data_IF_840555804573
#
_entry.id   IF_840555804573
#
_cell.length_a   1.000
_cell.length_b   1.000
_cell.length_c   1.000
_cell.angle_alpha   90.00
_cell.angle_beta   90.00
_cell.angle_gamma   90.00
#
_symmetry.space_group_name_H-M   'P 1'
#
loop_
_entity.id
_entity.type
_entity.pdbx_description
1 polymer ?
#
# COMPACT_ATOMS: atom_id res chain seq x y z
N UNK A 1 32.18 -16.50 -12.69
CA UNK A 1 30.71 -15.44 -13.10
C UNK A 1 29.26 -15.46 -12.03
N UNK A 2 29.36 -16.28 -10.87
CA UNK A 2 28.29 -15.93 -10.04
C UNK A 2 28.13 -14.62 -9.89
N UNK A 3 29.09 -13.78 -9.46
CA UNK A 3 29.04 -12.98 -8.81
C UNK A 3 28.54 -11.26 -9.77
N UNK A 4 29.07 -11.30 -11.16
CA UNK A 4 28.34 -10.60 -12.15
C UNK A 4 26.70 -10.56 -12.14
N UNK A 5 25.80 -11.80 -11.96
CA UNK A 5 24.88 -12.34 -12.35
C UNK A 5 24.20 -12.06 -11.30
N UNK A 6 24.38 -11.78 -9.89
CA UNK A 6 23.71 -11.54 -8.24
C UNK A 6 24.02 -9.69 -8.56
N UNK A 7 25.18 -9.11 -9.13
CA UNK A 7 24.92 -7.61 -9.69
C UNK A 7 23.90 -7.38 -10.04
N UNK A 8 23.57 -7.68 -11.37
CA UNK A 8 22.57 -7.17 -12.25
C UNK A 8 21.30 -7.86 -11.52
N UNK A 9 21.23 -8.79 -11.03
CA UNK A 9 19.36 -9.05 -10.35
C UNK A 9 19.41 -8.01 -9.47
N UNK A 10 20.67 -7.75 -8.32
CA UNK A 10 20.19 -7.01 -7.49
C UNK A 10 19.40 -5.20 -7.90
N UNK A 11 20.32 -4.92 -9.13
CA UNK A 11 20.25 -3.26 -10.17
C UNK A 11 19.07 -3.42 -10.77
N UNK A 12 18.30 -4.29 -10.95
CA UNK A 12 16.99 -4.56 -11.64
C UNK A 12 15.86 -4.53 -10.54
N UNK A 13 16.17 -5.57 -9.43
CA UNK A 13 15.04 -5.62 -8.40
C UNK A 13 15.09 -4.79 -7.44
N UNK A 14 15.92 -4.21 -6.86
CA UNK A 14 16.44 -2.91 -5.66
C UNK A 14 15.08 -1.57 -6.38
N UNK A 15 15.37 -0.51 -7.35
CA UNK A 15 14.34 0.04 -7.87
C UNK A 15 12.78 0.10 -7.63
N UNK A 16 12.90 -1.32 -7.94
CA UNK A 16 11.34 -1.73 -7.55
C UNK A 16 10.91 -1.98 -6.14
N UNK A 17 11.97 -2.63 -5.75
CA UNK A 17 11.41 -2.26 -4.19
C UNK A 17 11.57 -1.41 -3.28
N UNK A 18 12.70 -0.37 -3.89
CA UNK A 18 13.15 0.60 -3.13
C UNK A 18 11.78 1.98 -3.28
N UNK A 19 11.13 2.17 -4.44
CA UNK A 19 9.92 2.74 -5.07
C UNK A 19 8.32 2.00 -4.65
N UNK A 20 7.97 0.84 -4.58
CA UNK A 20 6.75 0.23 -4.11
C UNK A 20 6.73 -0.05 -2.78
N UNK A 21 8.27 -0.19 -1.74
CA UNK A 21 8.16 -0.61 -0.66
C UNK A 21 6.77 0.34 0.27
N UNK A 22 6.55 1.51 -0.07
CA UNK A 22 5.44 2.50 0.34
C UNK A 22 4.20 1.65 0.19
N UNK A 23 3.36 0.62 -0.71
CA UNK A 23 2.69 0.45 -1.13
C UNK A 23 1.71 -0.29 0.35
N UNK A 24 3.06 -1.27 0.65
CA UNK A 24 2.39 -1.98 1.66
C UNK A 24 1.80 -1.35 2.69
N UNK A 25 2.56 -0.51 2.97
CA UNK A 25 1.90 0.78 4.48
C UNK A 25 0.86 1.35 3.77
N UNK A 26 0.80 2.07 2.36
CA UNK A 26 -0.62 2.89 2.49
C UNK A 26 -1.63 1.85 1.72
N UNK A 27 -1.55 0.50 1.47
CA UNK A 27 -2.82 -0.49 1.76
C UNK A 27 -3.31 -0.73 2.83
N UNK A 28 -2.28 -0.99 3.93
CA UNK A 28 -2.59 -1.42 5.46
C UNK A 28 -3.21 -0.03 6.16
N UNK A 29 -2.55 1.18 5.45
CA UNK A 29 -3.24 2.27 6.50
C UNK A 29 -4.57 2.61 5.64
N UNK A 30 -4.54 2.62 4.10
CA UNK A 30 -6.13 2.38 3.43
C UNK A 30 -7.69 1.50 3.98
N UNK A 31 -6.60 0.22 4.18
CA UNK A 31 -8.00 -0.81 4.85
C UNK A 31 -8.11 -0.63 6.48
N UNK A 32 -6.97 0.05 7.22
CA UNK A 32 -7.05 0.46 8.94
C UNK A 32 -8.47 1.55 8.51
N UNK A 33 -8.07 2.59 8.19
CA UNK A 33 -9.18 3.96 7.56
C UNK A 33 -9.91 3.91 7.25
N UNK A 34 -10.42 2.84 6.10
CA UNK A 34 -11.63 2.82 5.66
C UNK A 34 -12.38 1.99 6.64
N UNK A 35 -11.90 0.95 7.46
CA UNK A 35 -12.71 0.12 8.29
C UNK A 35 -13.78 1.25 9.65
N UNK A 36 -12.14 2.00 10.29
CA UNK A 36 -12.21 3.01 10.91
C UNK A 36 -13.31 4.19 10.72
N UNK A 37 -13.70 3.84 9.25
CA UNK A 37 -14.84 5.24 8.70
C UNK A 37 -16.00 4.54 8.78
N UNK A 38 -16.41 3.24 8.57
CA UNK A 38 -17.33 2.20 8.19
C UNK A 38 -18.14 2.40 9.88
N UNK A 39 -17.03 1.63 10.62
CA UNK A 39 -18.00 1.82 12.29
C UNK A 39 -17.96 2.87 12.79
N UNK A 40 -17.63 3.92 12.75
CA UNK A 40 -17.85 5.49 13.19
C UNK A 40 -18.79 6.44 12.27
N UNK A 41 -19.64 5.94 11.01
CA UNK A 41 -20.39 6.64 10.76
C UNK A 41 -21.87 5.79 10.28
N UNK A 42 -21.57 4.39 11.00
CA UNK A 42 -22.80 3.47 11.28
C UNK A 42 -24.11 4.48 11.58
N UNK A 43 -24.63 3.96 11.16
CA UNK A 43 -26.03 4.89 11.26
C UNK A 43 -25.87 6.58 11.04
N UNK A 44 -25.24 6.97 10.43
CA UNK A 44 -24.94 8.15 10.02
C UNK A 44 -25.94 8.54 8.83
N UNK A 45 -26.58 9.53 9.08
CA UNK A 45 -27.30 9.98 7.64
C UNK A 45 -26.10 10.78 6.45
N UNK A 46 -25.25 11.22 7.01
CA UNK A 46 -24.37 11.37 6.15
C UNK A 46 -24.10 10.75 4.83
N UNK A 47 -24.05 9.05 4.92
CA UNK A 47 -23.60 8.29 4.33
C UNK A 47 -24.72 8.40 3.48
N UNK A 48 -25.70 8.44 3.02
CA UNK A 48 -27.01 8.37 2.03
C UNK A 48 -26.25 9.64 0.81
N UNK A 49 -25.94 10.71 1.63
CA UNK A 49 -25.45 11.98 0.59
C UNK A 49 -24.12 12.09 0.46
N UNK A 50 -22.88 11.39 0.66
CA UNK A 50 -21.46 11.06 0.35
C UNK A 50 -21.20 10.59 -1.20
N UNK A 51 -21.28 11.45 -2.09
CA UNK A 51 -21.03 10.56 -3.13
C UNK A 51 -19.42 11.11 -4.12
#
# INVERSE_FOLDING_TARGET
>A
MPGVVAIIIVLLVFPVIAIMGSVTIAAALGWALHRDAEDRNEGSELIDVNY
#
